data_IF_970754914751
#
_entry.id   IF_970754914751
#
_cell.length_a   1.000
_cell.length_b   1.000
_cell.length_c   1.000
_cell.angle_alpha   90.00
_cell.angle_beta   90.00
_cell.angle_gamma   90.00
#
_symmetry.space_group_name_H-M   'P 1'
#
loop_
_entity.id
_entity.type
_entity.pdbx_description
1 polymer ?
#
# COMPACT_ATOMS: atom_id res chain seq x y z
N UNK A 1 -19.78 19.32 -64.43
CA UNK A 1 -19.40 18.94 -63.69
C UNK A 1 -19.48 19.82 -62.35
N UNK A 2 -20.39 19.62 -61.55
CA UNK A 2 -20.43 20.30 -60.25
C UNK A 2 -19.70 19.45 -59.06
N UNK A 3 -18.66 20.06 -58.62
CA UNK A 3 -17.88 19.70 -56.98
C UNK A 3 -18.92 19.90 -56.05
N UNK A 4 -18.75 18.51 -55.83
CA UNK A 4 -20.04 18.02 -54.57
C UNK A 4 -19.30 18.37 -53.48
N UNK A 5 -19.92 19.10 -53.16
CA UNK A 5 -18.94 19.80 -51.17
C UNK A 5 -19.64 18.57 -50.51
N UNK A 6 -18.94 17.70 -49.93
CA UNK A 6 -18.98 16.91 -48.91
C UNK A 6 -18.72 17.83 -47.48
N UNK A 7 -19.59 18.15 -47.01
CA UNK A 7 -19.90 18.90 -45.55
C UNK A 7 -20.20 17.62 -44.70
N UNK A 8 -18.69 17.29 -44.57
CA UNK A 8 -18.28 16.33 -43.16
C UNK A 8 -18.73 17.39 -41.69
N UNK A 9 -20.28 17.20 -41.50
CA UNK A 9 -20.31 18.08 -40.03
C UNK A 9 -19.84 17.09 -39.01
N UNK A 10 -18.36 17.34 -38.32
CA UNK A 10 -17.70 17.19 -37.62
C UNK A 10 -18.39 17.76 -36.18
N UNK A 11 -19.60 16.79 -35.89
CA UNK A 11 -20.05 17.03 -34.60
C UNK A 11 -19.20 17.08 -33.70
N UNK A 12 -18.35 17.86 -33.00
CA UNK A 12 -18.02 17.88 -32.00
C UNK A 12 -18.90 17.93 -30.79
N UNK A 13 -18.98 17.37 -30.48
CA UNK A 13 -19.67 16.89 -28.83
C UNK A 13 -19.56 17.54 -28.03
N UNK A 14 -19.57 18.88 -28.35
CA UNK A 14 -19.09 19.70 -26.63
C UNK A 14 -19.75 19.40 -25.45
N UNK A 15 -19.40 18.31 -24.79
CA UNK A 15 -19.60 17.93 -23.46
C UNK A 15 -19.93 18.91 -22.96
N UNK A 16 -21.71 19.12 -22.20
CA UNK A 16 -21.91 20.08 -21.25
C UNK A 16 -21.66 19.69 -19.96
N UNK A 17 -21.11 21.22 -19.61
CA UNK A 17 -20.32 21.29 -18.41
C UNK A 17 -21.12 20.30 -17.28
N UNK A 18 -22.24 20.18 -17.42
CA UNK A 18 -22.71 19.12 -16.09
C UNK A 18 -22.81 17.82 -16.83
N UNK A 19 -22.52 17.56 -17.69
CA UNK A 19 -22.34 16.09 -18.16
C UNK A 19 -20.88 16.02 -17.89
N UNK A 20 -19.92 16.73 -17.88
CA UNK A 20 -18.43 16.56 -17.36
C UNK A 20 -18.51 16.35 -15.72
N UNK A 21 -18.90 17.40 -15.40
CA UNK A 21 -19.35 17.42 -13.61
C UNK A 21 -19.45 15.92 -13.22
N UNK A 22 -20.37 15.42 -13.66
CA UNK A 22 -21.46 14.14 -13.50
C UNK A 22 -20.27 13.07 -13.78
N UNK A 23 -19.25 13.29 -14.57
CA UNK A 23 -18.55 12.36 -14.79
C UNK A 23 -17.23 12.75 -13.92
N UNK A 24 -17.18 13.37 -13.51
CA UNK A 24 -16.02 13.89 -12.42
C UNK A 24 -16.54 13.16 -10.77
N UNK A 25 -17.65 13.75 -10.40
CA UNK A 25 -18.25 12.98 -9.39
C UNK A 25 -18.75 11.28 -9.12
N UNK A 26 -18.47 10.70 -10.16
CA UNK A 26 -18.50 9.20 -10.90
C UNK A 26 -16.57 8.85 -10.11
N UNK A 27 -15.71 9.45 -10.70
CA UNK A 27 -14.75 9.26 -10.46
C UNK A 27 -13.78 9.41 -9.08
N UNK A 28 -14.57 10.49 -8.03
CA UNK A 28 -14.16 10.94 -7.06
C UNK A 28 -13.84 9.85 -6.04
N UNK A 29 -13.28 9.87 -4.89
CA UNK A 29 -12.88 9.04 -4.42
C UNK A 29 -13.49 9.44 -3.15
N UNK A 30 -13.85 8.77 -2.24
CA UNK A 30 -15.21 8.91 -1.09
C UNK A 30 -14.54 9.93 -0.21
N UNK A 31 -13.18 10.29 0.19
CA UNK A 31 -13.04 11.87 0.80
C UNK A 31 -13.02 12.99 -0.40
N UNK A 32 -12.77 12.63 -1.41
CA UNK A 32 -12.80 13.79 -2.50
C UNK A 32 -14.39 14.58 -2.37
N UNK A 33 -15.21 13.31 -2.54
CA UNK A 33 -16.52 13.18 -2.72
C UNK A 33 -17.09 14.23 -1.20
N UNK A 34 -16.72 13.69 0.04
CA UNK A 34 -16.99 14.22 1.12
C UNK A 34 -16.71 15.54 1.18
N UNK A 35 -15.14 16.23 0.87
CA UNK A 35 -14.70 17.49 0.44
C UNK A 35 -15.37 18.43 -0.41
N UNK A 36 -15.70 17.69 -1.16
CA UNK A 36 -16.42 18.59 -2.48
C UNK A 36 -18.36 18.78 -2.31
N UNK A 37 -18.59 17.86 -1.56
CA UNK A 37 -20.14 17.94 -0.75
C UNK A 37 -19.93 19.05 -0.05
N UNK A 38 -19.10 19.43 1.28
CA UNK A 38 -18.92 20.15 2.16
C UNK A 38 -18.46 21.16 1.76
N UNK A 39 -17.67 21.61 0.83
CA UNK A 39 -17.65 22.84 -0.10
C UNK A 39 -19.16 23.63 -0.63
N UNK A 40 -19.82 22.54 -1.47
CA UNK A 40 -20.67 22.53 -1.88
C UNK A 40 -22.14 22.99 -0.73
N UNK A 41 -21.97 22.61 0.68
CA UNK A 41 -23.35 22.78 1.29
C UNK A 41 -22.73 24.37 1.93
N UNK A 42 -21.33 24.98 2.31
CA UNK A 42 -21.11 26.11 2.27
C UNK A 42 -21.76 26.91 1.11
N UNK A 43 -21.31 26.97 0.11
CA UNK A 43 -21.69 27.88 -0.97
C UNK A 43 -23.49 27.83 -1.32
N UNK A 44 -24.07 26.87 -1.20
CA UNK A 44 -25.61 26.67 -1.07
C UNK A 44 -26.67 26.71 0.34
N UNK A 45 -26.96 27.49 0.25
CA UNK A 45 -27.66 27.38 1.91
C UNK A 45 -29.10 26.44 1.92
N UNK A 46 -29.12 25.84 0.75
CA UNK A 46 -30.18 24.78 0.80
C UNK A 46 -30.07 23.90 0.92
N UNK A 47 -28.88 23.55 1.20
CA UNK A 47 -28.12 22.13 1.49
C UNK A 47 -27.96 22.11 3.20
N UNK A 48 -28.98 20.64 3.77
CA UNK A 48 -28.57 20.82 5.27
C UNK A 48 -28.18 19.45 5.33
N UNK A 49 -26.90 19.41 6.34
CA UNK A 49 -26.28 18.05 6.96
C UNK A 49 -27.52 17.07 7.92
N UNK A 50 -27.43 16.02 7.55
CA UNK A 50 -28.70 15.52 8.46
C UNK A 50 -27.36 14.52 9.35
N UNK A 51 -27.30 14.60 10.64
CA UNK A 51 -26.39 13.87 11.55
C UNK A 51 -27.27 12.26 11.71
N UNK A 52 -28.10 12.30 10.94
CA UNK A 52 -28.82 10.47 11.34
C UNK A 52 -27.76 9.79 10.65
N UNK A 53 -27.06 9.17 10.39
CA UNK A 53 -26.65 7.87 9.94
C UNK A 53 -26.48 6.84 10.34
N UNK A 54 -26.72 5.67 8.87
CA UNK A 54 -26.61 4.21 8.96
C UNK A 54 -25.15 4.18 10.39
N UNK A 55 -24.69 3.54 11.82
CA UNK A 55 -23.95 3.41 12.12
C UNK A 55 -22.99 2.76 11.71
N UNK A 56 -21.69 2.41 11.58
CA UNK A 56 -20.54 1.39 11.07
C UNK A 56 -21.33 0.46 12.44
N UNK A 57 -21.43 0.56 13.45
CA UNK A 57 -21.43 -0.61 14.72
C UNK A 57 -22.86 -1.47 14.13
N UNK A 58 -24.18 -0.93 13.66
CA UNK A 58 -25.12 -1.29 13.09
C UNK A 58 -24.93 -2.83 12.22
N UNK A 59 -24.12 -2.15 11.69
CA UNK A 59 -23.60 -2.77 10.12
C UNK A 59 -22.64 -4.09 10.60
N UNK A 60 -21.54 -3.73 11.61
CA UNK A 60 -20.60 -4.86 12.01
C UNK A 60 -21.11 -5.99 12.70
N UNK A 61 -22.37 -5.80 13.47
CA UNK A 61 -22.73 -6.46 13.97
C UNK A 61 -23.60 -7.40 13.23
N UNK A 62 -24.04 -7.02 11.87
CA UNK A 62 -24.71 -8.28 11.19
C UNK A 62 -23.47 -8.95 10.29
N UNK A 63 -22.23 -8.88 10.28
CA UNK A 63 -21.21 -9.86 9.86
C UNK A 63 -20.02 -10.18 10.66
N UNK A 64 -20.11 -11.31 11.02
CA UNK A 64 -19.69 -12.19 12.09
C UNK A 64 -18.40 -12.30 12.31
N UNK A 65 -17.61 -11.93 11.00
CA UNK A 65 -16.30 -11.65 10.88
C UNK A 65 -15.56 -10.04 10.72
N UNK A 66 -16.51 -9.51 10.69
CA UNK A 66 -16.35 -7.69 11.45
C UNK A 66 -16.11 -7.31 12.44
N UNK A 67 -17.02 -8.20 13.65
CA UNK A 67 -17.42 -7.67 14.83
C UNK A 67 -16.15 -7.66 15.38
N UNK A 68 -15.13 -8.86 14.99
CA UNK A 68 -13.85 -8.77 16.20
C UNK A 68 -12.69 -7.58 14.99
N UNK A 69 -12.83 -7.32 14.32
CA UNK A 69 -12.14 -6.33 13.77
C UNK A 69 -12.63 -4.55 13.85
N UNK A 70 -11.05 -4.07 14.43
CA UNK A 70 -11.51 -2.56 15.32
C UNK A 70 -12.39 -2.10 13.96
N UNK A 71 -13.65 -1.51 13.68
CA UNK A 71 -14.10 -0.68 13.23
C UNK A 71 -13.26 0.57 12.49
N UNK A 72 -13.90 1.13 11.30
CA UNK A 72 -13.23 2.36 11.06
C UNK A 72 -13.62 3.55 12.07
N UNK A 73 -12.37 3.40 13.21
CA UNK A 73 -12.56 4.40 14.34
C UNK A 73 -13.20 5.83 13.62
N UNK A 74 -14.56 6.08 14.10
CA UNK A 74 -14.66 7.26 14.39
C UNK A 74 -13.98 7.33 15.33
N UNK A 75 -12.92 7.91 15.00
CA UNK A 75 -11.64 8.86 15.70
C UNK A 75 -12.56 10.02 15.80
N UNK A 76 -13.16 10.64 16.71
CA UNK A 76 -13.31 12.38 17.24
C UNK A 76 -12.26 12.98 15.99
N UNK A 77 -12.91 13.39 15.13
CA UNK A 77 -12.15 14.25 13.85
C UNK A 77 -10.87 14.38 14.58
N UNK A 78 -9.68 13.29 13.79
CA UNK A 78 -8.51 13.65 13.67
C UNK A 78 -8.12 14.65 12.93
N UNK A 79 -8.46 15.49 14.38
CA UNK A 79 -8.56 17.28 14.02
C UNK A 79 -7.27 17.31 12.60
N UNK A 80 -7.39 18.24 11.80
CA UNK A 80 -6.89 18.21 10.56
C UNK A 80 -5.71 16.95 10.55
N UNK A 81 -5.75 16.75 9.26
CA UNK A 81 -4.27 16.03 9.43
C UNK A 81 -3.20 16.56 10.04
N UNK A 82 -3.16 16.83 11.05
CA UNK A 82 -2.45 17.84 11.81
C UNK A 82 -1.03 17.22 11.29
N UNK A 83 -0.31 17.77 10.38
CA UNK A 83 1.10 17.84 10.19
C UNK A 83 1.32 16.76 11.75
N UNK A 84 1.22 15.41 11.15
CA UNK A 84 1.50 14.40 12.06
C UNK A 84 3.17 14.69 11.52
N UNK A 85 3.91 15.18 12.60
CA UNK A 85 5.29 15.82 12.22
C UNK A 85 5.88 15.10 11.99
N UNK A 86 6.00 15.08 10.30
CA UNK A 86 7.29 14.23 9.30
C UNK A 86 8.23 13.51 10.56
N UNK A 87 8.73 14.53 11.58
CA UNK A 87 9.79 14.42 12.50
C UNK A 87 9.55 13.19 13.19
N UNK A 88 8.65 13.05 14.40
CA UNK A 88 8.22 12.12 15.11
C UNK A 88 8.66 10.49 15.07
N UNK A 89 9.01 10.31 14.00
CA UNK A 89 9.39 8.95 13.63
C UNK A 89 10.58 9.10 12.68
N UNK A 90 11.24 10.09 12.36
CA UNK A 90 12.76 10.12 11.64
C UNK A 90 13.27 9.50 12.70
N UNK A 91 14.62 8.38 12.25
CA UNK A 91 16.03 8.29 12.63
C UNK A 91 16.71 9.02 13.69
N UNK A 92 16.79 9.89 13.01
CA UNK A 92 17.51 11.51 13.36
C UNK A 92 16.34 11.85 15.43
N UNK A 93 15.20 12.19 14.86
CA UNK A 93 14.30 12.39 16.33
C UNK A 93 14.84 11.36 17.08
N UNK A 94 14.52 10.28 17.38
CA UNK A 94 14.94 8.89 17.92
C UNK A 94 16.21 8.66 18.64
N UNK A 95 17.15 9.30 17.59
CA UNK A 95 18.72 9.27 18.46
C UNK A 95 18.79 10.62 19.23
N UNK A 96 18.20 11.68 18.40
CA UNK A 96 18.41 12.81 19.81
C UNK A 96 17.49 12.74 20.77
N UNK A 97 16.24 12.40 20.65
CA UNK A 97 15.20 11.75 22.10
C UNK A 97 16.36 11.15 23.10
N UNK A 98 17.21 10.28 22.12
CA UNK A 98 18.21 9.13 23.16
C UNK A 98 19.76 10.21 23.77
N UNK A 99 19.70 10.66 22.82
CA UNK A 99 21.07 11.86 23.34
C UNK A 99 20.25 13.05 24.59
N UNK A 100 19.50 13.46 24.86
CA UNK A 100 18.96 14.07 25.43
C UNK A 100 18.80 13.75 26.96
N UNK A 101 18.89 12.44 26.83
CA UNK A 101 18.54 11.11 27.97
C UNK A 101 19.86 11.18 28.20
N UNK A 102 20.80 10.79 27.92
CA UNK A 102 22.28 10.91 28.27
C UNK A 102 22.60 12.50 28.89
N UNK A 103 23.71 11.80 29.90
CA UNK A 103 24.07 13.14 30.67
C UNK A 103 25.83 13.31 29.91
N UNK A 104 25.26 14.25 28.64
CA UNK A 104 26.95 14.60 28.21
C UNK A 104 27.09 16.10 28.10
N UNK A 105 28.70 16.21 28.23
CA UNK A 105 28.85 17.79 27.86
C UNK A 105 28.95 18.08 26.86
N UNK A 106 28.32 19.74 26.94
CA UNK A 106 27.46 20.59 25.88
C UNK A 106 28.38 20.13 24.47
N UNK A 107 29.58 20.31 24.86
CA UNK A 107 30.72 19.57 23.75
C UNK A 107 30.29 18.47 22.53
N UNK A 108 30.46 17.94 23.64
CA UNK A 108 30.23 16.53 23.17
C UNK A 108 28.77 16.55 22.22
N UNK A 109 27.85 16.53 23.04
CA UNK A 109 25.93 16.80 22.72
C UNK A 109 26.02 17.42 21.26
N UNK A 110 26.84 18.59 21.38
CA UNK A 110 27.06 19.32 20.07
C UNK A 110 27.41 18.73 19.05
N UNK A 111 28.93 17.69 19.12
CA UNK A 111 29.05 17.25 17.55
C UNK A 111 28.54 16.49 17.40
N UNK A 112 27.67 15.09 18.27
CA UNK A 112 27.07 14.00 18.42
C UNK A 112 25.43 14.10 17.37
N UNK A 113 24.85 15.31 17.54
CA UNK A 113 24.06 15.93 17.27
C UNK A 113 24.39 16.52 16.06
N UNK A 114 25.12 17.01 15.60
CA UNK A 114 25.77 17.30 14.06
C UNK A 114 26.07 16.09 13.39
N UNK A 115 26.27 14.77 14.40
CA UNK A 115 27.01 13.45 13.53
C UNK A 115 25.29 13.06 12.80
N UNK A 116 24.32 13.20 13.74
CA UNK A 116 23.14 12.88 13.16
C UNK A 116 22.68 13.16 12.15
N UNK A 117 22.74 14.49 11.64
CA UNK A 117 22.12 15.35 10.33
C UNK A 117 23.46 14.46 9.39
N UNK A 118 24.43 13.89 9.39
CA UNK A 118 25.36 13.16 8.63
C UNK A 118 25.06 11.85 7.99
N UNK A 119 23.97 11.28 9.08
CA UNK A 119 24.07 10.05 8.98
C UNK A 119 23.03 9.57 7.57
N UNK A 120 23.54 8.62 6.68
CA UNK A 120 22.88 8.27 5.54
C UNK A 120 22.06 7.43 5.48
N UNK A 121 20.70 6.88 4.73
CA UNK A 121 19.69 6.16 4.49
C UNK A 121 19.75 4.84 5.35
N UNK A 122 20.91 4.28 5.72
CA UNK A 122 21.47 2.73 6.52
C UNK A 122 21.54 3.16 8.22
N UNK A 123 22.02 4.58 7.99
CA UNK A 123 22.50 5.10 9.60
C UNK A 123 23.93 4.66 9.64
N UNK A 124 24.76 4.90 8.35
CA UNK A 124 26.16 5.21 8.52
C UNK A 124 26.80 6.27 8.26
N UNK A 125 27.80 6.45 8.62
CA UNK A 125 29.26 7.84 8.43
C UNK A 125 30.04 7.73 7.31
N UNK A 126 29.35 8.39 7.03
CA UNK A 126 31.12 8.68 5.89
C UNK A 126 32.09 8.90 6.33
N UNK A 127 33.19 8.26 6.08
CA UNK A 127 34.54 8.81 6.71
C UNK A 127 35.38 10.03 5.41
N UNK A 128 34.48 10.56 4.95
CA UNK A 128 35.35 11.78 4.43
C UNK A 128 34.23 13.07 4.97
N UNK A 129 33.27 12.77 5.78
CA UNK A 129 32.50 13.94 6.40
C UNK A 129 33.12 14.10 7.88
N UNK A 130 33.80 13.09 8.37
CA UNK A 130 35.05 12.98 9.47
C UNK A 130 35.84 13.76 8.94
N UNK A 131 36.70 13.09 7.68
CA UNK A 131 37.88 13.89 7.55
C UNK A 131 37.66 15.20 7.57
N UNK A 132 36.46 16.23 6.93
CA UNK A 132 36.01 17.18 7.12
C UNK A 132 35.89 18.07 8.31
N UNK A 133 35.00 17.50 9.20
CA UNK A 133 35.07 18.04 10.64
C UNK A 133 36.36 18.59 11.24
N UNK A 134 37.24 17.47 10.91
CA UNK A 134 39.08 17.11 11.66
C UNK A 134 39.98 18.79 10.91
N UNK A 135 39.17 18.58 9.49
CA UNK A 135 39.93 20.05 9.01
C UNK A 135 39.50 21.44 9.58
N UNK A 136 38.24 21.16 9.60
CA UNK A 136 37.46 22.37 10.07
C UNK A 136 37.75 22.73 11.46
N UNK A 137 38.82 21.86 12.56
CA UNK A 137 39.36 21.98 13.74
C UNK A 137 38.58 21.44 14.92
N UNK A 138 37.93 20.83 14.55
CA UNK A 138 37.15 19.40 15.98
C UNK A 138 38.41 18.72 16.51
N UNK A 139 38.31 18.89 17.24
CA UNK A 139 39.51 18.13 17.92
C UNK A 139 39.19 16.74 17.67
N UNK A 140 40.14 15.65 17.65
CA UNK A 140 39.83 14.24 16.98
C UNK A 140 39.07 13.40 17.96
N UNK A 141 39.87 13.84 19.25
CA UNK A 141 39.42 13.05 20.16
C UNK A 141 38.09 13.39 20.98
N UNK A 142 37.69 14.58 20.73
CA UNK A 142 36.41 14.89 20.65
C UNK A 142 35.05 14.02 19.26
N UNK A 143 36.13 14.17 18.80
CA UNK A 143 35.48 13.44 17.71
C UNK A 143 35.00 11.67 17.83
N UNK A 144 35.83 11.27 18.42
CA UNK A 144 36.35 9.96 18.57
C UNK A 144 35.05 9.24 19.26
N UNK A 145 34.85 10.24 20.64
CA UNK A 145 34.39 10.28 21.49
C UNK A 145 32.73 10.44 21.51
N UNK A 146 32.36 11.35 20.47
CA UNK A 146 31.07 11.53 19.78
C UNK A 146 30.51 10.56 18.76
N UNK A 147 31.43 10.45 18.25
CA UNK A 147 31.04 8.87 16.92
C UNK A 147 31.37 7.59 18.48
N UNK A 148 31.96 7.12 19.24
CA UNK A 148 31.30 6.00 20.19
C UNK A 148 30.06 6.65 20.78
N UNK A 149 29.99 7.67 21.23
CA UNK A 149 28.56 7.77 21.80
C UNK A 149 27.50 7.17 20.97
N UNK A 150 27.67 8.06 20.15
CA UNK A 150 26.52 7.93 18.88
C UNK A 150 26.21 6.19 18.36
N UNK A 151 27.17 5.41 18.32
CA UNK A 151 27.57 3.86 18.08
C UNK A 151 27.10 2.92 19.61
N UNK A 152 26.97 3.59 21.07
CA UNK A 152 26.19 3.09 21.65
C UNK A 152 24.37 3.23 21.49
N UNK A 153 24.40 4.30 20.84
CA UNK A 153 22.99 4.40 20.73
C UNK A 153 21.82 3.66 19.81
N UNK A 154 20.47 3.27 20.11
CA UNK A 154 19.57 2.37 19.42
C UNK A 154 18.75 2.79 18.27
N UNK A 155 19.24 2.32 17.25
CA UNK A 155 19.43 0.92 17.16
C UNK A 155 20.75 0.82 16.86
N UNK A 156 21.31 -0.34 17.29
CA UNK A 156 22.52 -1.17 17.19
C UNK A 156 22.99 -1.45 15.99
N UNK A 157 24.51 -0.66 15.56
CA UNK A 157 25.22 -0.49 14.67
C UNK A 157 24.78 0.75 13.99
N UNK A 158 24.75 1.73 14.25
CA UNK A 158 24.22 3.16 13.68
C UNK A 158 25.78 3.79 14.11
N UNK A 159 26.10 5.03 13.46
CA UNK A 159 27.39 5.40 13.35
C UNK A 159 28.12 5.10 12.78
N UNK A 160 28.29 3.59 12.37
CA UNK A 160 29.14 2.60 11.85
C UNK A 160 29.66 3.61 10.17
N UNK A 161 31.42 3.23 9.95
CA UNK A 161 31.52 3.42 9.12
C UNK A 161 31.83 2.74 8.18
N UNK A 162 31.35 1.79 7.95
CA UNK A 162 31.03 0.56 6.93
C UNK A 162 31.02 -0.59 7.72
N UNK A 163 30.21 -1.54 6.38
CA UNK A 163 29.26 -2.82 6.70
C UNK A 163 30.25 -3.81 8.29
N UNK A 164 31.27 -3.90 8.09
CA UNK A 164 31.94 -4.67 8.85
C UNK A 164 31.68 -3.90 10.50
N UNK A 165 32.28 -2.23 10.49
CA UNK A 165 32.26 -2.41 11.54
C UNK A 165 30.27 -2.25 11.81
N UNK A 166 29.58 -1.98 11.36
CA UNK A 166 27.93 -2.13 11.63
C UNK A 166 27.77 -3.49 12.66
N UNK A 167 27.99 -4.22 11.62
CA UNK A 167 28.22 -5.83 12.16
C UNK A 167 28.43 -5.83 13.50
N UNK A 168 29.57 -5.86 13.64
CA UNK A 168 30.70 -5.86 14.41
C UNK A 168 29.97 -5.18 16.07
N UNK A 169 29.56 -3.99 15.45
CA UNK A 169 28.67 -3.08 16.74
C UNK A 169 27.43 -3.97 16.95
N UNK A 170 26.67 -4.42 15.93
CA UNK A 170 25.61 -5.47 16.82
C UNK A 170 26.02 -7.12 17.61
N UNK A 171 27.27 -7.39 16.85
CA UNK A 171 27.64 -8.82 17.32
C UNK A 171 28.08 -8.50 19.02
N UNK A 172 28.60 -6.86 19.27
CA UNK A 172 28.69 -6.99 20.89
C UNK A 172 27.83 -6.40 21.51
N UNK A 173 26.75 -6.59 21.28
CA UNK A 173 24.94 -6.30 21.55
C UNK A 173 24.39 -7.49 22.21
N UNK A 174 25.03 -8.48 21.37
CA UNK A 174 24.22 -9.85 21.41
C UNK A 174 24.64 -10.77 22.80
N UNK A 175 23.66 -11.71 23.53
CA UNK A 175 24.85 -12.22 24.61
C UNK A 175 25.44 -13.45 24.04
N UNK A 176 26.70 -13.31 23.75
CA UNK A 176 27.27 -14.44 23.91
C UNK A 176 28.26 -13.90 23.26
N UNK A 177 29.89 -14.79 22.94
CA UNK A 177 31.15 -14.57 22.50
C UNK A 177 30.76 -15.50 21.53
N UNK A 178 31.17 -14.67 20.25
CA UNK A 178 31.12 -14.81 18.94
C UNK A 178 32.48 -14.25 18.00
N UNK A 179 33.58 -15.00 18.38
CA UNK A 179 35.08 -14.71 18.19
C UNK A 179 35.28 -14.56 16.51
N UNK A 180 34.64 -16.00 15.79
CA UNK A 180 34.38 -15.99 14.62
C UNK A 180 33.98 -15.41 13.66
N UNK A 181 32.46 -14.97 13.88
CA UNK A 181 31.69 -14.15 13.33
C UNK A 181 32.84 -12.69 13.15
N UNK A 182 32.68 -12.11 14.62
CA UNK A 182 33.91 -10.89 14.51
C UNK A 182 35.09 -10.94 13.86
N UNK A 183 35.62 -12.16 13.38
CA UNK A 183 36.71 -12.13 12.82
C UNK A 183 36.70 -11.91 11.18
N UNK A 184 35.24 -12.65 10.79
CA UNK A 184 34.39 -12.76 9.97
C UNK A 184 34.16 -11.40 9.23
N UNK A 185 33.41 -10.77 10.11
CA UNK A 185 33.22 -9.05 9.86
C UNK A 185 34.32 -8.12 9.68
N UNK A 186 35.14 -8.32 10.20
CA UNK A 186 36.58 -7.52 10.28
C UNK A 186 37.65 -7.42 8.87
N UNK A 187 37.11 -8.81 7.76
CA UNK A 187 37.94 -8.94 6.56
C UNK A 187 38.10 -9.76 5.83
N UNK A 188 36.97 -10.75 5.98
CA UNK A 188 36.24 -12.02 5.22
C UNK A 188 34.52 -11.82 4.91
N UNK A 189 33.89 -10.57 4.83
CA UNK A 189 32.41 -10.64 4.24
C UNK A 189 32.17 -10.45 2.86
N UNK A 190 33.89 -10.09 2.05
CA UNK A 190 33.43 -10.46 0.56
C UNK A 190 33.76 -12.47 0.57
N UNK A 191 34.40 -12.74 1.24
CA UNK A 191 34.51 -14.28 0.61
C UNK A 191 32.96 -14.81 1.44
N UNK A 192 32.72 -14.18 2.23
CA UNK A 192 31.42 -14.42 2.51
C UNK A 192 30.14 -14.37 1.87
N UNK A 193 30.24 -13.29 1.23
CA UNK A 193 28.88 -12.92 -0.08
C UNK A 193 29.40 -13.73 -1.11
N UNK A 194 30.35 -14.50 -1.31
CA UNK A 194 30.81 -15.54 -2.54
C UNK A 194 30.38 -16.79 -2.50
N UNK A 195 29.87 -16.73 -0.85
CA UNK A 195 30.13 -18.79 -0.01
C UNK A 195 31.14 -19.45 0.10
N UNK A 196 32.27 -18.30 -0.10
CA UNK A 196 33.78 -19.20 -0.05
C UNK A 196 34.26 -19.82 1.34
N UNK A 197 32.91 -20.73 1.96
CA UNK A 197 33.20 -21.37 3.55
C UNK A 197 34.36 -22.02 3.77
N UNK A 198 34.87 -22.67 3.05
CA UNK A 198 36.31 -23.19 3.05
C UNK A 198 37.70 -22.39 3.38
N UNK A 199 37.57 -21.39 2.45
CA UNK A 199 38.95 -20.53 2.34
C UNK A 199 38.74 -19.39 3.68
N UNK A 200 37.45 -19.32 3.70
CA UNK A 200 37.40 -18.81 5.39
C UNK A 200 38.01 -19.86 6.23
N UNK A 201 37.18 -20.87 6.89
CA UNK A 201 37.65 -22.04 7.45
C UNK A 201 39.60 -21.83 7.53
N UNK A 202 39.82 -21.81 6.67
CA UNK A 202 41.64 -22.47 5.96
C UNK A 202 41.86 -20.60 6.90
N UNK A 203 41.96 -19.95 6.55
CA UNK A 203 42.73 -18.45 6.55
C UNK A 203 42.30 -18.01 8.12
N UNK A 204 41.16 -18.49 9.06
CA UNK A 204 40.86 -18.63 10.58
C UNK A 204 41.38 -19.31 11.08
N UNK A 205 42.02 -20.71 10.39
CA UNK A 205 42.25 -21.70 11.15
C UNK A 205 41.38 -22.48 12.13
N UNK A 206 39.85 -22.57 11.87
CA UNK A 206 38.64 -23.15 12.20
C UNK A 206 38.10 -24.25 11.13
N UNK A 207 37.46 -24.92 12.01
CA UNK A 207 36.21 -25.81 11.48
C UNK A 207 35.30 -25.23 10.82
N UNK A 208 34.92 -25.70 9.31
CA UNK A 208 34.15 -25.37 8.60
C UNK A 208 32.90 -25.19 9.39
N UNK A 209 32.36 -26.22 10.57
CA UNK A 209 30.95 -26.08 10.77
C UNK A 209 31.04 -24.70 12.17
N UNK A 210 31.91 -24.54 12.33
CA UNK A 210 32.01 -23.49 13.03
C UNK A 210 31.99 -21.62 11.97
N UNK A 211 32.36 -21.74 11.00
CA UNK A 211 32.14 -20.77 9.77
C UNK A 211 30.91 -21.12 9.66
N UNK A 212 29.96 -21.47 9.61
CA UNK A 212 28.45 -21.95 9.16
C UNK A 212 27.80 -21.50 10.19
N UNK A 213 27.93 -21.65 11.47
CA UNK A 213 27.16 -21.03 12.46
C UNK A 213 27.76 -19.76 12.97
N UNK A 214 28.77 -19.26 12.15
CA UNK A 214 29.42 -17.89 12.57
C UNK A 214 28.88 -17.08 11.33
N UNK A 215 28.15 -17.77 10.21
CA UNK A 215 27.65 -17.24 8.75
C UNK A 215 25.94 -17.08 9.11
N UNK A 216 25.54 -17.98 9.90
CA UNK A 216 23.98 -18.12 10.27
C UNK A 216 23.95 -16.74 11.14
N UNK A 217 24.45 -16.67 12.15
CA UNK A 217 24.61 -15.48 13.33
C UNK A 217 24.56 -13.94 12.49
N UNK A 218 26.08 -14.03 11.41
CA UNK A 218 26.05 -12.88 10.73
C UNK A 218 25.00 -12.57 9.81
N UNK A 219 24.13 -13.83 8.93
CA UNK A 219 22.64 -13.44 8.57
C UNK A 219 21.45 -12.77 9.23
N UNK A 220 21.80 -13.09 10.76
CA UNK A 220 20.40 -12.54 11.56
C UNK A 220 20.25 -11.15 11.68
N UNK A 221 22.09 -10.63 11.28
CA UNK A 221 21.87 -9.04 11.61
C UNK A 221 21.41 -8.36 10.78
N UNK A 222 21.07 -7.12 10.65
CA UNK A 222 20.89 -6.23 10.34
C UNK A 222 22.32 -5.16 9.33
N UNK A 223 22.12 -5.19 7.99
CA UNK A 223 22.84 -4.39 7.67
C UNK A 223 23.07 -3.16 7.08
N UNK A 224 21.59 -2.87 7.60
CA UNK A 224 21.04 -1.39 7.57
C UNK A 224 20.13 -0.61 8.62
N UNK A 225 20.66 -0.41 9.77
CA UNK A 225 19.89 -0.83 11.02
C UNK A 225 18.98 0.90 11.12
N UNK A 226 19.28 1.98 10.13
CA UNK A 226 18.37 3.11 10.14
C UNK A 226 17.16 3.16 9.12
N UNK A 227 17.05 2.06 8.24
CA UNK A 227 15.81 1.82 7.22
C UNK A 227 14.85 1.29 8.06
N UNK A 228 14.73 0.59 9.31
CA UNK A 228 13.70 0.05 10.14
C UNK A 228 13.15 1.21 10.44
N UNK A 229 13.46 2.25 10.77
CA UNK A 229 13.04 3.06 11.40
C UNK A 229 12.13 4.31 9.94
N UNK A 230 13.35 4.56 8.89
CA UNK A 230 12.49 4.81 7.84
C UNK A 230 11.07 4.07 7.69
N UNK A 231 11.08 2.55 7.21
CA UNK A 231 9.94 1.95 6.87
C UNK A 231 8.88 1.81 8.10
N UNK A 232 9.22 2.85 9.10
CA UNK A 232 7.76 3.04 9.59
C UNK A 232 6.79 4.79 9.09
N UNK A 233 7.37 4.28 7.42
CA UNK A 233 6.38 5.22 6.63
C UNK A 233 4.77 5.16 7.17
N UNK A 234 3.91 5.66 7.42
CA UNK A 234 2.47 6.33 7.96
C UNK A 234 2.14 5.09 7.02
N UNK A 235 1.62 3.66 7.77
CA UNK A 235 0.82 2.75 6.76
C UNK A 235 0.13 3.44 6.21
N UNK A 236 -0.23 3.36 5.26
CA UNK A 236 -1.63 4.07 4.23
C UNK A 236 -2.35 3.38 4.45
N UNK A 237 -3.50 3.79 5.64
CA UNK A 237 -4.60 3.36 5.67
C UNK A 237 -5.88 3.44 5.14
N UNK A 238 -6.14 2.30 4.11
CA UNK A 238 -7.02 2.55 3.05
C UNK A 238 -8.09 1.86 3.38
N UNK A 239 -8.84 3.33 3.44
CA UNK A 239 -10.44 3.04 4.03
C UNK A 239 -10.94 2.16 2.74
N UNK A 240 -11.78 0.73 3.10
CA UNK A 240 -12.78 0.03 2.26
C UNK A 240 -14.01 1.11 1.13
N UNK A 241 -14.15 0.82 0.27
CA UNK A 241 -15.41 1.50 -0.40
C UNK A 241 -15.93 0.52 -0.52
N UNK A 242 -16.05 -1.03 0.22
CA UNK A 242 -17.18 -1.75 -0.18
C UNK A 242 -16.64 -3.07 0.88
N UNK A 243 -17.74 -3.85 1.44
CA UNK A 243 -17.67 -4.93 1.72
C UNK A 243 -18.37 -6.31 1.37
N UNK A 244 -17.48 -7.32 1.20
CA UNK A 244 -18.42 -8.76 0.69
C UNK A 244 -18.35 -9.53 2.03
N UNK A 245 -20.14 -9.89 2.50
CA UNK A 245 -20.32 -10.60 3.20
C UNK A 245 -20.83 -11.68 3.12
N UNK A 246 -21.23 -12.66 4.06
CA UNK A 246 -21.82 -14.01 3.23
C UNK A 246 -22.73 -14.06 4.57
N UNK A 247 -24.01 -13.73 4.01
CA UNK A 247 -25.10 -13.86 4.71
C UNK A 247 -26.47 -14.15 4.37
N UNK A 248 -27.01 -15.45 5.86
CA UNK A 248 -28.01 -16.41 4.96
C UNK A 248 -27.81 -16.98 3.90
N UNK A 249 -26.40 -17.26 3.76
CA UNK A 249 -25.90 -18.10 2.69
C UNK A 249 -25.74 -17.79 1.58
N UNK A 250 -25.71 -16.52 1.21
CA UNK A 250 -25.57 -15.76 0.04
C UNK A 250 -24.77 -14.43 0.05
N UNK A 251 -23.75 -13.95 -0.99
CA UNK A 251 -22.69 -13.11 -0.80
C UNK A 251 -23.59 -11.90 -1.09
N UNK A 252 -23.58 -11.17 -0.48
CA UNK A 252 -24.16 -9.68 0.17
C UNK A 252 -22.86 -8.20 -0.31
N UNK A 253 -22.78 -7.41 -0.77
CA UNK A 253 -21.84 -6.45 -1.07
C UNK A 253 -22.75 -4.86 -0.26
N UNK A 254 -21.82 -4.52 0.29
CA UNK A 254 -22.22 -3.50 1.24
C UNK A 254 -20.88 -2.22 0.69
N UNK A 255 -21.66 -1.46 0.80
CA UNK A 255 -21.06 0.05 0.02
C UNK A 255 -21.03 1.01 1.20
N UNK A 256 -20.06 1.43 1.33
CA UNK A 256 -19.27 2.72 2.29
C UNK A 256 -20.07 3.70 2.34
N UNK A 257 -21.28 4.08 3.15
CA UNK A 257 -22.03 4.82 3.08
C UNK A 257 -22.12 6.09 4.24
N UNK A 258 -21.46 5.59 5.77
CA UNK A 258 -21.46 5.86 7.30
C UNK A 258 -19.97 7.05 6.71
N UNK A 259 -19.05 6.99 5.86
CA UNK A 259 -17.91 7.84 5.25
C UNK A 259 -18.27 9.34 4.61
N UNK A 260 -19.67 9.29 3.64
CA UNK A 260 -20.42 10.22 3.43
C UNK A 260 -21.16 10.97 3.93
N UNK A 261 -20.86 11.94 4.21
CA UNK A 261 -21.65 13.16 4.57
C UNK A 261 -23.51 13.20 4.22
N UNK A 262 -24.64 12.65 4.59
CA UNK A 262 -25.65 13.10 4.02
C UNK A 262 -26.40 14.38 4.18
N UNK A 263 -26.70 14.75 2.96
CA UNK A 263 -27.35 15.95 2.24
C UNK A 263 -28.27 15.56 2.53
N UNK A 264 -29.46 16.97 2.68
CA UNK A 264 -30.72 16.77 2.41
C UNK A 264 -31.50 18.09 1.56
N UNK A 265 -32.53 18.73 1.40
CA UNK A 265 -33.00 20.09 1.37
C UNK A 265 -33.97 20.57 1.94
N UNK A 266 -33.06 21.86 2.47
CA UNK A 266 -33.89 22.32 3.45
C UNK A 266 -35.53 22.62 3.30
N UNK A 267 -36.36 22.33 4.05
CA UNK A 267 -38.03 22.82 3.95
C UNK A 267 -38.35 23.84 3.97
N UNK A 268 -37.37 24.60 4.99
CA UNK A 268 -38.18 25.66 4.47
C UNK A 268 -37.75 26.48 3.75
N UNK A 269 -36.57 26.48 2.87
CA UNK A 269 -36.04 26.84 1.37
C UNK A 269 -36.67 26.82 0.49
N UNK A 270 -37.17 25.28 0.63
CA UNK A 270 -38.70 24.62 -0.60
C UNK A 270 -39.42 25.48 -0.56
N UNK A 271 -39.98 25.90 0.58
CA UNK A 271 -41.56 26.76 1.11
C UNK A 271 -41.60 27.92 0.51
N UNK A 272 -40.04 29.02 0.57
CA UNK A 272 -40.00 30.02 0.39
C UNK A 272 -39.84 30.06 -1.49
N UNK A 273 -39.20 28.59 -1.96
CA UNK A 273 -39.08 29.11 -3.07
C UNK A 273 -40.24 28.93 -3.59
N UNK A 274 -41.55 28.89 -3.18
CA UNK A 274 -42.83 28.71 -3.81
C UNK A 274 -43.81 29.79 -3.57
N UNK A 275 -42.85 31.28 -3.50
CA UNK A 275 -43.29 32.97 -3.64
C UNK A 275 -43.44 33.05 -5.13
N UNK A 276 -44.17 34.59 -5.22
CA UNK A 276 -44.62 34.99 -6.27
C UNK A 276 -43.40 34.51 -7.21
N UNK A 277 -43.38 34.77 -8.83
CA UNK A 277 -42.66 34.49 -9.59
C UNK A 277 -42.44 35.92 -10.31
N UNK A 278 -41.11 36.39 -10.23
CA UNK A 278 -40.68 37.65 -10.58
C UNK A 278 -39.71 38.25 -9.56
N UNK A 279 -39.82 37.67 -8.30
CA UNK A 279 -38.58 38.28 -7.37
C UNK A 279 -37.54 37.12 -7.10
N UNK A 280 -36.57 38.56 -7.66
CA UNK A 280 -34.92 38.25 -7.63
C UNK A 280 -34.65 37.12 -6.90
N UNK A 281 -35.30 37.17 -5.22
CA UNK A 281 -34.74 35.82 -4.71
C UNK A 281 -35.19 34.79 -4.60
N UNK A 282 -36.45 35.17 -5.32
CA UNK A 282 -36.79 33.37 -5.56
C UNK A 282 -36.46 33.11 -6.42
N UNK A 283 -35.61 33.22 -7.94
CA UNK A 283 -35.51 33.02 -8.82
C UNK A 283 -34.12 32.65 -8.10
N UNK A 284 -33.21 33.15 -7.53
CA UNK A 284 -32.27 32.83 -7.18
C UNK A 284 -32.54 31.36 -6.36
N UNK A 285 -33.15 31.56 -5.56
CA UNK A 285 -33.65 30.07 -4.53
C UNK A 285 -33.85 28.99 -5.21
N UNK A 286 -34.55 28.77 -6.43
CA UNK A 286 -34.72 27.92 -6.94
C UNK A 286 -33.20 27.42 -8.37
N UNK A 287 -32.71 28.13 -8.44
CA UNK A 287 -31.36 27.93 -9.33
C UNK A 287 -30.71 26.98 -8.46
N UNK A 288 -30.22 27.54 -6.76
CA UNK A 288 -29.84 26.87 -5.64
C UNK A 288 -30.46 25.43 -6.09
N UNK A 289 -31.54 25.66 -5.35
CA UNK A 289 -32.43 24.03 -5.54
C UNK A 289 -32.14 23.38 -6.58
N UNK A 290 -32.67 23.90 -7.69
CA UNK A 290 -31.64 23.08 -8.82
C UNK A 290 -30.55 22.66 -8.63
N UNK A 291 -29.49 23.04 -8.70
CA UNK A 291 -28.27 22.77 -8.92
C UNK A 291 -28.02 21.35 -7.58
N UNK A 292 -28.42 21.80 -6.09
CA UNK A 292 -28.41 21.33 -5.51
C UNK A 292 -29.26 19.33 -5.70
N UNK A 293 -30.65 19.82 -6.02
CA UNK A 293 -31.13 18.48 -6.30
C UNK A 293 -30.15 17.45 -7.53
N UNK A 294 -29.70 18.39 -8.35
CA UNK A 294 -28.82 17.70 -9.90
C UNK A 294 -27.84 16.97 -8.92
N UNK A 295 -26.96 17.73 -8.27
CA UNK A 295 -25.78 16.81 -7.63
C UNK A 295 -26.55 15.82 -6.49
N UNK A 296 -27.09 15.91 -5.70
CA UNK A 296 -27.58 14.79 -4.90
C UNK A 296 -28.25 13.60 -5.80
N UNK A 297 -28.32 13.69 -6.71
CA UNK A 297 -29.05 12.84 -7.97
C UNK A 297 -27.91 11.94 -8.91
N UNK A 298 -26.61 13.04 -8.58
CA UNK A 298 -25.26 12.54 -9.12
C UNK A 298 -24.78 11.59 -8.28
N UNK A 299 -25.07 11.84 -6.86
CA UNK A 299 -24.29 11.06 -5.73
C UNK A 299 -25.14 9.25 -5.90
N UNK A 300 -26.50 9.72 -5.61
CA UNK A 300 -27.07 8.38 -5.52
C UNK A 300 -26.46 7.39 -6.86
N UNK A 301 -26.61 7.70 -8.20
CA UNK A 301 -26.21 7.57 -9.09
C UNK A 301 -25.20 6.69 -9.58
N UNK A 302 -24.21 7.46 -8.47
CA UNK A 302 -22.90 7.03 -8.58
C UNK A 302 -22.77 6.08 -7.98
N UNK A 303 -23.49 6.20 -6.36
CA UNK A 303 -23.84 4.23 -5.27
C UNK A 303 -24.87 3.75 -6.15
N UNK A 304 -25.38 3.75 -6.88
CA UNK A 304 -26.49 2.72 -7.20
C UNK A 304 -25.70 1.97 -8.48
N UNK A 305 -25.05 2.81 -9.23
CA UNK A 305 -23.86 2.19 -10.19
C UNK A 305 -22.84 1.54 -9.70
N UNK A 306 -21.66 2.12 -8.61
CA UNK A 306 -21.09 1.08 -7.49
C UNK A 306 -21.47 0.04 -7.01
N UNK A 307 -22.54 -0.04 -6.56
CA UNK A 307 -23.49 -1.19 -6.14
C UNK A 307 -23.64 -2.02 -7.19
N UNK A 308 -24.05 -1.91 -7.86
CA UNK A 308 -24.69 -2.86 -9.15
C UNK A 308 -23.00 -3.20 -9.47
N UNK A 309 -22.00 -2.69 -10.11
CA UNK A 309 -20.72 -2.92 -10.48
C UNK A 309 -20.54 -4.19 -9.61
N UNK A 310 -20.17 -3.81 -8.60
CA UNK A 310 -19.93 -4.53 -7.27
C UNK A 310 -20.60 -6.02 -7.15
N UNK A 311 -21.64 -5.43 -7.09
CA UNK A 311 -22.36 -7.44 -6.82
C UNK A 311 -22.67 -7.90 -8.31
N UNK A 312 -22.14 -7.51 -9.37
CA UNK A 312 -21.94 -8.15 -10.90
C UNK A 312 -20.79 -8.91 -10.79
N UNK A 313 -19.96 -8.21 -10.20
CA UNK A 313 -18.37 -8.22 -10.35
C UNK A 313 -17.93 -9.88 -8.80
N UNK A 314 -18.86 -9.58 -7.62
CA UNK A 314 -18.91 -10.51 -7.05
C UNK A 314 -19.23 -11.99 -7.05
N UNK A 315 -20.46 -11.70 -8.40
CA UNK A 315 -21.33 -13.08 -8.26
C UNK A 315 -20.94 -13.44 -9.73
N UNK A 316 -19.80 -12.75 -10.27
CA UNK A 316 -18.68 -13.16 -11.60
C UNK A 316 -17.89 -14.06 -10.88
N UNK A 317 -17.29 -13.77 -9.60
CA UNK A 317 -16.12 -14.26 -8.84
C UNK A 317 -16.28 -15.15 -7.88
N UNK A 318 -17.89 -15.71 -7.95
CA UNK A 318 -18.59 -16.11 -6.52
C UNK A 318 -17.69 -17.12 -6.09
N UNK A 319 -17.25 -18.17 -6.86
CA UNK A 319 -15.78 -18.90 -6.08
C UNK A 319 -14.82 -18.67 -5.20
N UNK A 320 -13.94 -17.70 -5.71
CA UNK A 320 -13.23 -16.52 -4.77
C UNK A 320 -13.77 -16.51 -3.50
N UNK A 321 -14.85 -15.74 -3.33
CA UNK A 321 -14.85 -14.93 -1.89
C UNK A 321 -15.82 -16.01 -1.36
N UNK A 322 -16.31 -17.62 -2.06
CA UNK A 322 -16.71 -18.73 -1.37
C UNK A 322 -15.58 -19.75 -0.86
N UNK A 323 -14.27 -19.28 -1.16
CA UNK A 323 -13.13 -19.98 -1.09
C UNK A 323 -12.95 -20.94 -1.44
N UNK A 324 -13.70 -21.33 -2.40
CA UNK A 324 -13.62 -22.24 -3.27
C UNK A 324 -12.19 -22.28 -4.46
N UNK A 325 -11.93 -21.36 -4.63
CA UNK A 325 -10.56 -20.43 -5.63
C UNK A 325 -9.66 -20.24 -4.84
N UNK A 326 -8.14 -20.61 -4.58
CA UNK A 326 -7.91 -19.77 -3.97
C UNK A 326 -6.84 -18.24 -4.92
N UNK A 327 -8.17 -18.04 -6.03
CA UNK A 327 -7.39 -16.60 -6.78
C UNK A 327 -8.41 -16.29 -8.05
N UNK A 328 -8.77 -15.27 -8.14
CA UNK A 328 -10.07 -15.05 -8.79
C UNK A 328 -10.06 -15.17 -10.61
N UNK A 329 -11.06 -15.93 -10.87
CA UNK A 329 -11.10 -16.19 -12.59
C UNK A 329 -10.94 -15.23 -13.42
N UNK A 330 -10.31 -15.39 -14.97
CA UNK A 330 -10.42 -14.29 -15.49
C UNK A 330 -11.80 -13.29 -16.22
N UNK A 331 -11.83 -11.88 -15.25
CA UNK A 331 -12.99 -11.36 -16.01
C UNK A 331 -12.64 -9.94 -16.51
N UNK A 332 -13.52 -9.64 -17.88
CA UNK A 332 -12.78 -8.37 -18.30
C UNK A 332 -14.28 -6.98 -17.67
N UNK A 333 -13.60 -6.31 -17.67
CA UNK A 333 -14.56 -4.80 -17.76
C UNK A 333 -15.83 -4.67 -18.72
N UNK A 334 -15.23 -5.19 -19.96
CA UNK A 334 -16.50 -5.54 -21.25
C UNK A 334 -17.40 -6.34 -20.50
N UNK A 335 -17.22 -7.47 -20.04
CA UNK A 335 -18.15 -8.47 -19.63
C UNK A 335 -18.94 -8.31 -19.25
N UNK A 336 -18.72 -7.76 -17.92
CA UNK A 336 -19.35 -6.55 -17.08
C UNK A 336 -20.27 -5.40 -17.26
N UNK A 337 -19.48 -4.70 -18.09
CA UNK A 337 -20.86 -3.81 -18.89
C UNK A 337 -21.73 -4.27 -19.71
N UNK A 338 -21.47 -5.43 -20.37
CA UNK A 338 -22.60 -5.79 -21.40
C UNK A 338 -23.13 -6.47 -20.87
N UNK A 339 -23.20 -7.18 -19.10
CA UNK A 339 -23.87 -7.56 -18.53
C UNK A 339 -24.96 -6.66 -17.50
N UNK A 340 -24.52 -5.61 -17.48
CA UNK A 340 -25.17 -4.57 -16.97
C UNK A 340 -25.37 -3.17 -17.63
N UNK A 341 -25.29 -3.85 -19.12
CA UNK A 341 -26.30 -2.49 -20.27
C UNK A 341 -25.70 -1.18 -19.87
N UNK A 342 -24.33 -1.13 -19.75
CA UNK A 342 -23.70 0.02 -19.85
C UNK A 342 -22.61 0.33 -20.59
N UNK A 343 -22.10 1.69 -20.56
CA UNK A 343 -20.84 1.93 -21.33
C UNK A 343 -19.33 1.43 -20.29
N UNK A 344 -18.37 0.25 -21.18
CA UNK A 344 -17.41 -0.18 -20.21
C UNK A 344 -16.39 1.17 -19.69
N UNK A 345 -16.93 2.11 -20.60
CA UNK A 345 -16.10 3.37 -19.62
C UNK A 345 -17.15 3.56 -18.20
N UNK A 346 -17.82 3.68 -18.43
CA UNK A 346 -18.63 3.72 -16.84
C UNK A 346 -17.93 2.81 -15.54
N UNK A 347 -18.08 1.44 -16.03
CA UNK A 347 -17.66 0.47 -15.10
C UNK A 347 -16.56 0.59 -14.76
N UNK A 348 -15.32 0.96 -16.07
CA UNK A 348 -13.84 1.57 -15.53
C UNK A 348 -14.13 2.65 -14.38
N UNK A 349 -14.57 3.75 -14.68
CA UNK A 349 -15.10 5.15 -13.93
C UNK A 349 -15.34 4.70 -12.30
N UNK A 350 -16.27 3.64 -12.82
CA UNK A 350 -17.01 3.16 -10.97
C UNK A 350 -16.15 2.63 -10.19
N UNK A 351 -15.29 1.66 -10.98
CA UNK A 351 -14.60 0.85 -10.01
C UNK A 351 -12.84 1.30 -10.20
N UNK A 352 -12.81 2.88 -10.68
CA UNK A 352 -11.45 3.14 -10.31
C UNK A 352 -10.84 3.89 -8.96
N UNK A 353 -9.83 3.43 -8.91
CA UNK A 353 -9.33 3.50 -7.33
C UNK A 353 -9.87 3.27 -6.03
N UNK A 354 -11.19 2.15 -6.46
CA UNK A 354 -11.80 1.75 -5.72
C UNK A 354 -11.42 0.16 -4.70
N UNK A 355 -11.45 0.10 -3.27
CA UNK A 355 -11.30 -0.89 -2.16
C UNK A 355 -12.47 -1.47 -1.94
N UNK A 356 -12.07 -3.25 -1.97
CA UNK A 356 -13.43 -3.60 -1.80
C UNK A 356 -12.21 -4.66 -0.34
N UNK A 357 -13.17 -4.97 1.25
CA UNK A 357 -12.78 -5.84 1.40
C UNK A 357 -13.48 -7.13 1.70
N UNK A 358 -13.13 -8.38 1.91
CA UNK A 358 -14.00 -9.30 2.08
C UNK A 358 -13.18 -10.36 3.09
N UNK A 359 -13.35 -11.55 3.24
CA UNK A 359 -12.76 -12.84 4.27
C UNK A 359 -11.24 -12.67 4.44
N UNK A 360 -11.06 -12.44 2.84
CA UNK A 360 -9.44 -13.18 2.92
C UNK A 360 -8.48 -11.93 2.50
N UNK A 361 -9.28 -10.51 2.59
CA UNK A 361 -8.33 -9.58 2.91
C UNK A 361 -8.95 -8.22 2.76
N UNK A 362 -7.99 -7.26 2.10
CA UNK A 362 -8.26 -5.85 1.54
C UNK A 362 -7.69 -6.08 0.34
N UNK A 363 -8.75 -5.49 -1.19
CA UNK A 363 -8.40 -5.73 -2.29
C UNK A 363 -8.10 -4.90 -3.28
N UNK A 364 -7.97 -3.84 -4.25
CA UNK A 364 -8.18 -3.16 -4.77
C UNK A 364 -9.19 -3.77 -5.84
N UNK A 365 -10.25 -3.34 -6.27
CA UNK A 365 -11.34 -3.86 -7.16
C UNK A 365 -10.71 -4.32 -8.61
N UNK A 366 -9.92 -3.62 -9.13
CA UNK A 366 -8.61 -3.97 -10.07
C UNK A 366 -7.97 -5.41 -9.81
N UNK A 367 -7.60 -5.96 -8.98
CA UNK A 367 -7.09 -7.39 -8.57
C UNK A 367 -8.36 -8.58 -9.41
N UNK A 368 -9.76 -7.87 -9.71
CA UNK A 368 -10.63 -8.61 -10.12
C UNK A 368 -10.38 -8.96 -11.17
N UNK A 369 -9.83 -8.41 -11.98
CA UNK A 369 -10.16 -7.65 -13.22
C UNK A 369 -8.62 -8.65 -14.09
N UNK A 370 -9.03 -9.30 -15.35
CA UNK A 370 -7.44 -9.92 -15.67
C UNK A 370 -7.82 -10.48 -16.97
N UNK A 371 -6.90 -10.82 -17.69
CA UNK A 371 -7.31 -11.42 -19.19
C UNK A 371 -6.76 -12.57 -18.99
N UNK A 372 -7.55 -13.63 -19.27
CA UNK A 372 -7.08 -15.36 -19.44
C UNK A 372 -5.47 -15.45 -20.34
N UNK A 373 -4.73 -16.06 -19.92
CA UNK A 373 -3.44 -15.83 -19.85
C UNK A 373 -2.98 -17.53 -20.29
N UNK A 374 -2.59 -17.87 -21.66
CA UNK A 374 -2.10 -19.15 -22.24
C UNK A 374 -3.78 -19.64 -23.23
N UNK A 375 -3.71 -20.99 -23.47
CA UNK A 375 -4.64 -21.35 -24.40
C UNK A 375 -6.09 -21.53 -23.21
N UNK A 376 -5.89 -21.43 -22.02
CA UNK A 376 -7.08 -21.99 -21.29
C UNK A 376 -7.38 -20.55 -20.62
N UNK A 377 -8.94 -20.79 -20.15
CA UNK A 377 -9.56 -19.94 -18.93
C UNK A 377 -8.99 -19.56 -17.84
N UNK A 378 -7.25 -19.09 -17.59
CA UNK A 378 -6.63 -19.11 -16.47
C UNK A 378 -6.32 -17.91 -16.22
N UNK A 379 -6.24 -17.31 -15.22
CA UNK A 379 -5.84 -15.36 -15.11
C UNK A 379 -4.48 -15.71 -14.90
N UNK A 380 -3.92 -14.36 -14.82
CA UNK A 380 -2.72 -14.47 -14.05
C UNK A 380 -2.63 -14.70 -12.49
N UNK A 381 -3.67 -14.20 -11.73
CA UNK A 381 -3.54 -14.26 -9.81
C UNK A 381 -3.54 -15.67 -9.70
N UNK A 382 -4.31 -16.76 -10.92
CA UNK A 382 -4.88 -18.24 -10.79
C UNK A 382 -3.18 -18.88 -11.00
N UNK A 383 -2.41 -18.49 -12.19
CA UNK A 383 -1.26 -19.07 -12.54
C UNK A 383 -0.35 -18.83 -11.20
N UNK A 384 -0.06 -17.29 -10.55
CA UNK A 384 0.82 -16.87 -9.75
C UNK A 384 0.20 -17.99 -8.46
N UNK A 385 -0.83 -18.10 -7.88
CA UNK A 385 -1.45 -19.28 -7.02
C UNK A 385 -0.77 -20.52 -7.21
N UNK A 386 -1.07 -20.75 -7.86
CA UNK A 386 -1.00 -22.29 -8.55
C UNK A 386 0.62 -22.62 -8.29
N UNK A 387 0.89 -21.78 -8.58
CA UNK A 387 2.93 -21.59 -8.78
C UNK A 387 3.16 -21.48 -7.37
N UNK A 388 2.80 -21.08 -6.38
CA UNK A 388 3.00 -20.65 -5.74
C UNK A 388 3.00 -21.84 -4.79
N UNK A 389 1.76 -22.37 -4.96
CA UNK A 389 1.64 -23.84 -4.47
C UNK A 389 2.13 -24.64 -4.29
N UNK A 390 2.91 -25.10 -5.82
CA UNK A 390 3.56 -26.05 -5.94
C UNK A 390 5.25 -25.85 -5.49
N UNK A 391 5.52 -24.79 -5.48
CA UNK A 391 6.72 -24.10 -4.84
C UNK A 391 7.05 -24.50 -3.52
N UNK A 392 5.87 -23.93 -2.76
CA UNK A 392 5.13 -24.46 -1.19
C UNK A 392 5.66 -26.04 -0.97
N UNK A 393 5.47 -26.62 -1.99
CA UNK A 393 5.27 -27.97 -1.98
C UNK A 393 6.07 -29.22 -2.35
N UNK A 394 7.05 -28.35 -3.07
CA UNK A 394 8.26 -29.31 -3.55
C UNK A 394 9.19 -29.47 -2.44
N UNK A 395 10.16 -30.51 -2.51
CA UNK A 395 11.00 -31.78 -1.77
C UNK A 395 12.40 -30.55 -1.73
N UNK A 396 12.45 -29.42 -0.58
CA UNK A 396 13.70 -28.67 -0.34
C UNK A 396 15.19 -29.40 -1.36
N UNK A 397 15.26 -30.29 -0.88
CA UNK A 397 16.49 -30.99 -1.63
C UNK A 397 16.36 -31.37 -2.84
N UNK A 398 15.10 -31.29 -3.74
CA UNK A 398 14.64 -31.70 -5.30
C UNK A 398 14.01 -30.56 -5.93
N UNK A 399 14.82 -29.56 -5.88
CA UNK A 399 13.12 -28.33 -6.00
C UNK A 399 13.13 -28.43 -7.65
N UNK A 400 11.89 -28.14 -8.16
CA UNK A 400 11.38 -28.17 -9.47
C UNK A 400 11.89 -27.14 -10.34
N UNK A 401 12.47 -27.22 -11.42
CA UNK A 401 12.95 -26.65 -12.48
C UNK A 401 11.95 -25.62 -12.97
N UNK A 402 11.92 -24.69 -13.73
CA UNK A 402 10.95 -24.11 -14.49
C UNK A 402 10.09 -24.61 -15.45
N UNK A 403 11.08 -26.03 -15.64
CA UNK A 403 10.41 -26.57 -16.75
C UNK A 403 9.33 -27.85 -16.64
N UNK A 404 10.12 -28.47 -15.23
CA UNK A 404 9.22 -29.17 -14.13
C UNK A 404 7.88 -28.57 -13.93
N UNK A 405 8.06 -27.13 -13.32
CA UNK A 405 6.71 -26.42 -13.03
C UNK A 405 5.67 -26.30 -14.19
N UNK A 406 6.34 -25.93 -15.65
CA UNK A 406 5.50 -25.67 -16.42
C UNK A 406 5.16 -26.88 -16.77
N UNK A 407 4.91 -28.06 -17.18
CA UNK A 407 4.56 -29.65 -17.23
C UNK A 407 3.52 -29.70 -15.72
N UNK A 408 4.04 -29.42 -14.42
CA UNK A 408 3.06 -29.65 -13.55
C UNK A 408 1.81 -28.69 -13.64
N UNK A 409 2.02 -27.85 -14.03
CA UNK A 409 1.20 -26.83 -13.97
C UNK A 409 -0.01 -27.30 -15.70
N UNK A 410 0.92 -27.51 -16.83
CA UNK A 410 -0.12 -28.25 -17.46
C UNK A 410 -0.89 -29.28 -17.09
N UNK A 411 -0.10 -30.20 -16.67
CA UNK A 411 -1.22 -31.22 -15.61
C UNK A 411 -2.61 -30.73 -15.16
N UNK A 412 -2.37 -29.71 -14.32
CA UNK A 412 -3.53 -29.05 -13.70
C UNK A 412 -4.44 -28.19 -14.61
N UNK A 413 -4.29 -28.28 -16.03
CA UNK A 413 -5.18 -27.76 -17.14
C UNK A 413 -4.75 -26.02 -17.33
N UNK A 414 -3.29 -25.43 -16.68
CA UNK A 414 -3.17 -24.75 -16.98
C UNK A 414 -1.53 -24.36 -18.14
N UNK A 415 -2.08 -24.54 -19.53
CA UNK A 415 -0.56 -24.79 -20.44
C UNK A 415 0.06 -23.07 -20.30
N UNK A 416 0.74 -23.06 -19.53
CA UNK A 416 1.76 -22.00 -19.88
C UNK A 416 3.20 -22.20 -20.64
N UNK A 417 3.70 -21.45 -20.78
CA UNK A 417 5.39 -21.31 -21.60
C UNK A 417 5.89 -20.84 -20.44
N UNK A 418 6.97 -21.84 -20.76
CA UNK A 418 8.02 -21.72 -19.88
C UNK A 418 8.55 -20.30 -19.55
N UNK A 419 8.87 -19.31 -20.54
CA UNK A 419 9.07 -18.30 -20.36
C UNK A 419 8.22 -17.49 -19.07
N UNK A 420 6.64 -17.83 -19.41
CA UNK A 420 5.53 -17.20 -18.49
C UNK A 420 6.37 -17.65 -16.69
N UNK A 421 6.23 -19.04 -16.70
CA UNK A 421 6.37 -19.56 -15.42
C UNK A 421 7.47 -18.71 -14.88
N UNK A 422 8.84 -18.82 -15.34
CA UNK A 422 9.43 -17.83 -15.32
C UNK A 422 9.38 -16.34 -14.58
N UNK A 423 8.66 -15.89 -15.73
CA UNK A 423 8.16 -14.15 -15.13
C UNK A 423 7.49 -13.89 -13.86
N UNK A 424 6.23 -14.98 -13.59
CA UNK A 424 5.51 -15.08 -12.53
C UNK A 424 6.20 -15.59 -11.47
N UNK A 425 7.44 -16.65 -11.39
CA UNK A 425 8.40 -16.91 -10.17
C UNK A 425 9.13 -15.87 -9.94
N UNK A 426 9.75 -14.96 -11.14
CA UNK A 426 10.76 -13.74 -10.40
C UNK A 426 9.52 -12.49 -9.94
N UNK A 427 8.40 -12.78 -10.64
CA UNK A 427 7.43 -11.56 -9.93
C UNK A 427 6.60 -11.59 -8.75
N UNK A 428 7.23 -13.01 -8.11
CA UNK A 428 6.63 -13.60 -6.81
C UNK A 428 8.00 -13.46 -5.72
N UNK A 429 9.14 -12.86 -6.17
CA UNK A 429 10.30 -13.21 -5.55
C UNK A 429 10.95 -14.53 -5.65
N UNK A 430 10.57 -15.49 -5.85
CA UNK A 430 10.81 -16.76 -5.72
C UNK A 430 11.87 -16.81 -6.55
N UNK A 431 13.44 -17.64 -5.71
CA UNK A 431 14.57 -18.02 -6.44
C UNK A 431 14.59 -19.13 -7.45
N UNK A 432 15.46 -18.88 -8.65
CA UNK A 432 15.98 -20.27 -9.27
C UNK A 432 16.10 -21.51 -8.52
N UNK A 433 15.36 -22.80 -9.53
CA UNK A 433 15.75 -23.74 -8.70
C UNK A 433 16.93 -24.32 -7.98
N UNK A 434 18.17 -23.98 -8.63
CA UNK A 434 19.66 -24.24 -8.00
C UNK A 434 19.56 -23.08 -6.84
N UNK A 435 18.87 -21.96 -6.47
CA UNK A 435 19.02 -21.02 -5.13
C UNK A 435 17.85 -21.84 -3.74
N UNK A 436 17.13 -22.80 -4.32
CA UNK A 436 15.98 -23.28 -3.44
C UNK A 436 16.76 -24.51 -3.03
N UNK A 437 17.43 -25.17 -3.30
CA UNK A 437 18.31 -26.12 -3.11
C UNK A 437 18.89 -25.82 -1.71
N UNK A 438 18.63 -26.87 -0.61
CA UNK A 438 18.99 -27.03 0.84
C UNK A 438 19.56 -28.05 0.98
#
# INVERSE_FOLDING_TARGET
MDPTQTLELAQALKLSPTLLQSMNILQMTTLELSAYLKDLALENPVLEEQEDGTSWEEFAHQVSWLADQPGPSGGEAVGEPGRIDRETGSLSFLLEEQLDRLKLDQKILAVCRYLVGLLDDRGWLDPADLEGLTAAGVPEALLEQAVKTLQSLDPAGIGARNLGECLTLQLDRLPGDAPVARAICAGHLDQLGREAYAAIARELGVSLPQVWEAANVIRALDPAPGREEELSQPVEYVRPDAWVAEIDGELRVFTNQWDLPQFHLSDQYLQLAKGKPGDEATEYLRQKIQQARWVLQCVQRRQGTLQRCLEAMVQAQADYFWERADAPRPLLRRDLADQLEVHPSTVTRALAHKYLQCRQGLFPTAYFFGRATGAGEVSAQQAKAALLRRIRAEDPKKPLSDQALTEALAGEGMPLARRTVAKYRKALGLPPAYRRKR
#
